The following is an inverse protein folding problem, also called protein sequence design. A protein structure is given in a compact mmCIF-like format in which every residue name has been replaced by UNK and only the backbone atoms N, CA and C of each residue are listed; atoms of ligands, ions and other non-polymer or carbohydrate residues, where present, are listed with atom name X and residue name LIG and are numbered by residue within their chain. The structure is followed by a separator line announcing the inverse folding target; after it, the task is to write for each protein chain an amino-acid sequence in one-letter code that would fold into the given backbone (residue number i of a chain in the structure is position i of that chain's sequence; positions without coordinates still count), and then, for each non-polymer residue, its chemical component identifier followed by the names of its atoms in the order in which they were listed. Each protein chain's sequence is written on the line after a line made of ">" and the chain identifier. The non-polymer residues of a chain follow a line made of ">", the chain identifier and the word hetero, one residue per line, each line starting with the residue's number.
data_IF_286763917276
#
_entry.id   IF_286763917276
#
_cell.length_a   1.000
_cell.length_b   1.000
_cell.length_c   1.000
_cell.angle_alpha   90.00
_cell.angle_beta   90.00
_cell.angle_gamma   90.00
#
_symmetry.space_group_name_H-M   'P 1'
#
loop_
_entity.id
_entity.type
_entity.pdbx_description
1 polymer ?
#
# COMPACT_ATOMS: atom_id res chain seq x y z
N UNK A 1 17.43 2.53 -23.11
CA UNK A 1 18.38 3.70 -22.10
C UNK A 1 17.52 4.45 -21.28
N UNK A 2 16.53 5.41 -22.05
CA UNK A 2 15.79 5.98 -21.38
C UNK A 2 14.58 5.50 -20.60
N UNK A 3 13.61 4.13 -20.98
CA UNK A 3 13.26 3.68 -20.49
C UNK A 3 13.29 2.58 -19.02
N UNK A 4 14.62 2.68 -18.89
CA UNK A 4 15.66 1.56 -17.93
C UNK A 4 15.99 2.83 -16.60
N UNK A 5 16.54 4.13 -17.04
CA UNK A 5 16.62 5.13 -16.23
C UNK A 5 15.15 5.80 -15.53
N UNK A 6 14.26 5.78 -16.29
CA UNK A 6 12.50 5.92 -15.59
C UNK A 6 12.31 5.50 -14.76
N UNK A 7 12.37 3.51 -15.34
CA UNK A 7 12.12 2.47 -14.34
C UNK A 7 13.13 2.20 -12.73
N UNK A 8 13.82 2.56 -13.18
CA UNK A 8 15.10 3.00 -11.83
C UNK A 8 14.62 4.39 -11.35
N UNK A 9 14.14 5.57 -11.72
CA UNK A 9 13.49 6.65 -11.07
C UNK A 9 12.18 6.00 -10.32
N UNK A 10 11.52 5.60 -11.21
CA UNK A 10 10.18 5.23 -10.38
C UNK A 10 10.37 4.27 -9.44
N UNK A 11 10.79 3.30 -9.38
CA UNK A 11 11.25 2.20 -8.23
C UNK A 11 12.31 2.89 -7.09
N UNK A 12 13.05 3.81 -7.42
CA UNK A 12 14.38 4.69 -6.27
C UNK A 12 12.94 5.70 -5.46
N UNK A 13 12.17 6.36 -6.13
CA UNK A 13 11.29 7.28 -5.82
C UNK A 13 9.74 6.79 -5.64
N UNK A 14 9.84 5.33 -5.67
CA UNK A 14 8.60 4.89 -4.90
C UNK A 14 9.15 3.54 -5.14
N UNK A 15 8.56 2.64 -4.20
CA UNK A 15 7.19 2.23 -3.38
C UNK A 15 7.65 1.34 -2.23
N UNK A 16 7.01 1.63 -1.40
CA UNK A 16 6.81 0.64 -0.14
C UNK A 16 6.94 -0.92 -0.45
N UNK A 17 6.73 -1.50 0.42
CA UNK A 17 6.99 -3.45 0.22
C UNK A 17 6.46 -4.04 -1.11
N UNK A 18 4.95 -3.37 -1.21
CA UNK A 18 4.13 -3.59 -2.56
C UNK A 18 5.07 -4.14 -3.97
N UNK A 19 6.16 -3.19 -3.99
CA UNK A 19 6.91 -3.36 -5.56
C UNK A 19 7.77 -4.38 -5.52
N UNK A 20 8.36 -4.58 -4.03
CA UNK A 20 9.39 -6.46 -4.52
C UNK A 20 8.58 -7.48 -5.27
N UNK A 21 7.30 -7.36 -5.15
CA UNK A 21 6.56 -8.64 -6.03
C UNK A 21 6.48 -8.35 -7.50
N UNK A 22 6.11 -6.94 -8.02
CA UNK A 22 6.54 -6.46 -9.32
C UNK A 22 7.05 -6.29 -10.20
N UNK A 23 8.37 -6.19 -9.16
CA UNK A 23 9.80 -5.75 -10.22
C UNK A 23 10.01 -7.12 -11.22
N UNK A 24 9.69 -8.17 -10.83
CA UNK A 24 10.46 -9.41 -11.79
C UNK A 24 9.38 -9.71 -12.95
N UNK A 25 8.27 -9.18 -12.90
CA UNK A 25 7.36 -9.56 -13.72
C UNK A 25 7.15 -7.73 -14.65
N UNK A 26 7.41 -6.92 -14.43
CA UNK A 26 8.11 -5.63 -15.33
C UNK A 26 9.51 -5.90 -16.14
N UNK A 27 10.06 -6.80 -15.06
CA UNK A 27 11.92 -6.77 -16.05
C UNK A 27 11.71 -7.82 -17.20
N UNK A 28 10.64 -8.80 -16.62
CA UNK A 28 10.46 -9.88 -17.91
C UNK A 28 9.84 -9.24 -19.27
N UNK A 29 8.75 -8.43 -18.54
CA UNK A 29 8.12 -7.85 -19.80
C UNK A 29 8.79 -6.98 -20.48
N UNK A 30 9.86 -6.60 -19.70
CA UNK A 30 10.81 -5.23 -20.67
C UNK A 30 11.73 -5.82 -21.89
N UNK A 31 12.21 -7.37 -21.21
CA UNK A 31 13.32 -8.21 -21.52
C UNK A 31 12.43 -8.91 -22.65
N UNK A 32 11.44 -9.48 -22.45
CA UNK A 32 10.42 -9.79 -24.01
C UNK A 32 10.51 -8.86 -24.59
N UNK A 33 10.13 -7.79 -24.51
CA UNK A 33 9.81 -6.38 -25.88
C UNK A 33 11.02 -6.61 -26.68
N UNK A 34 11.78 -6.38 -25.92
CA UNK A 34 13.80 -5.47 -26.20
C UNK A 34 14.69 -6.98 -26.62
N UNK A 35 14.56 -7.97 -26.05
CA UNK A 35 15.97 -9.13 -26.29
C UNK A 35 14.46 -9.87 -27.18
N UNK A 36 15.16 -10.39 -28.57
CA UNK A 36 14.82 -10.89 -29.23
C UNK A 36 15.41 -12.75 -28.86
N UNK A 37 15.74 -12.84 -27.51
CA UNK A 37 16.39 -14.45 -27.44
C UNK A 37 15.38 -15.07 -26.60
N UNK A 38 15.73 -16.33 -26.63
CA UNK A 38 15.42 -17.76 -25.60
C UNK A 38 14.61 -17.43 -24.20
N UNK A 39 13.32 -17.55 -24.35
CA UNK A 39 12.34 -17.57 -22.95
C UNK A 39 13.78 -17.57 -21.33
N UNK A 40 14.29 -18.75 -22.03
CA UNK A 40 15.13 -19.26 -20.45
C UNK A 40 16.12 -18.01 -20.11
N UNK A 41 16.80 -17.50 -21.20
CA UNK A 41 17.69 -16.58 -21.05
C UNK A 41 16.74 -15.00 -20.08
N UNK A 42 15.50 -15.17 -21.27
CA UNK A 42 14.80 -13.99 -20.41
C UNK A 42 14.96 -13.98 -18.70
N UNK A 43 13.96 -15.38 -18.46
CA UNK A 43 13.92 -15.77 -17.14
C UNK A 43 14.88 -15.54 -16.39
N UNK A 44 16.14 -16.25 -16.69
CA UNK A 44 17.48 -16.02 -16.15
C UNK A 44 18.11 -14.45 -15.76
N UNK A 45 18.14 -13.78 -16.77
CA UNK A 45 18.02 -12.18 -16.39
C UNK A 45 17.14 -11.71 -16.00
N UNK A 46 15.76 -11.90 -15.94
CA UNK A 46 14.91 -11.49 -14.89
C UNK A 46 14.95 -11.79 -13.78
N UNK A 47 15.42 -12.70 -13.48
CA UNK A 47 15.45 -13.41 -11.45
C UNK A 47 16.98 -12.65 -11.18
N UNK A 48 18.14 -12.92 -11.99
CA UNK A 48 19.31 -12.06 -11.48
C UNK A 48 19.04 -10.46 -11.58
N UNK A 49 18.43 -9.54 -12.45
CA UNK A 49 17.89 -7.94 -12.26
C UNK A 49 17.55 -7.84 -10.86
N UNK A 50 15.87 -8.89 -11.09
CA UNK A 50 15.66 -8.56 -9.97
C UNK A 50 15.67 -9.11 -8.32
N UNK A 51 16.96 -9.65 -8.02
CA UNK A 51 17.51 -10.27 -7.27
C UNK A 51 18.63 -8.63 -6.70
N UNK A 52 19.49 -8.37 -7.43
CA UNK A 52 19.87 -6.90 -7.39
C UNK A 52 19.18 -5.81 -7.59
N UNK A 53 18.22 -5.68 -8.21
CA UNK A 53 17.07 -4.33 -7.71
C UNK A 53 16.49 -4.69 -6.31
N UNK A 54 15.75 -5.66 -5.48
CA UNK A 54 15.32 -5.87 -4.34
C UNK A 54 16.29 -5.73 -3.43
N UNK A 55 17.97 -6.57 -3.49
CA UNK A 55 18.41 -7.05 -2.44
C UNK A 55 19.09 -5.04 -2.23
N UNK A 56 19.18 -4.76 -3.32
CA UNK A 56 19.88 -2.85 -3.65
C UNK A 56 18.71 -1.74 -3.15
N UNK A 57 17.60 -2.15 -3.61
CA UNK A 57 16.30 -1.31 -2.42
C UNK A 57 16.25 -1.63 -1.12
N UNK A 58 16.59 -3.07 -0.85
CA UNK A 58 16.81 -3.40 1.31
C UNK A 58 17.74 -2.90 1.91
N UNK A 59 18.80 -2.48 0.94
CA UNK A 59 20.47 -2.21 1.44
C UNK A 59 20.27 -0.44 1.75
N UNK A 60 19.40 0.20 0.30
CA UNK A 60 19.58 1.51 0.67
C UNK A 60 18.58 2.15 1.36
N UNK A 61 17.53 1.29 1.46
CA UNK A 61 15.92 1.27 2.64
C UNK A 61 16.62 1.68 3.82
N UNK A 62 17.82 0.53 4.17
CA UNK A 62 18.67 0.64 5.24
C UNK A 62 19.09 1.33 6.13
N UNK A 63 19.97 2.12 4.65
CA UNK A 63 20.86 3.28 5.07
C UNK A 63 20.19 4.16 5.04
N UNK A 64 19.23 4.79 3.88
CA UNK A 64 18.90 5.75 3.94
C UNK A 64 17.53 6.84 4.38
N UNK A 65 16.49 5.41 4.91
CA UNK A 65 15.30 5.39 5.21
C UNK A 65 15.73 5.51 7.25
N UNK A 66 15.14 6.61 7.84
CA UNK A 66 14.94 6.94 9.19
C UNK A 66 13.89 4.96 9.60
N UNK A 67 14.38 4.53 10.19
CA UNK A 67 12.92 3.70 10.84
C UNK A 67 11.76 3.64 10.89
N UNK A 68 10.87 3.74 10.11
CA UNK A 68 9.70 4.35 10.00
C UNK A 68 8.79 2.63 10.36
N UNK A 69 8.27 3.01 11.54
CA UNK A 69 7.22 1.68 11.93
C UNK A 69 6.40 1.86 11.47
N UNK A 70 5.47 2.18 9.77
CA UNK A 70 4.76 2.62 9.21
C UNK A 70 4.05 1.08 8.99
N UNK A 71 4.45 -0.33 8.95
CA UNK A 71 3.98 -1.38 8.97
C UNK A 71 2.90 -1.36 9.78
N UNK A 72 3.10 -0.71 10.91
CA UNK A 72 1.75 -1.09 11.99
C UNK A 72 0.44 -0.20 11.80
N UNK A 73 0.35 0.44 11.12
CA UNK A 73 -0.72 0.92 10.37
C UNK A 73 -1.64 0.25 9.34
N UNK A 74 -0.95 -0.74 8.36
CA UNK A 74 -2.21 -1.48 7.56
C UNK A 74 -2.08 -2.82 8.55
N UNK A 75 -1.02 -2.97 9.16
CA UNK A 75 -1.36 -4.15 10.30
C UNK A 75 -2.66 -4.19 11.19
N UNK A 76 -2.58 -3.17 11.73
CA UNK A 76 -3.52 -2.09 12.92
C UNK A 76 -5.09 -2.52 12.11
N UNK A 77 -4.99 -1.66 10.75
CA UNK A 77 -6.23 -1.62 9.98
C UNK A 77 -7.08 -2.83 9.69
N UNK A 78 -5.96 -4.17 9.31
CA UNK A 78 -6.26 -5.40 9.21
C UNK A 78 -6.72 -6.09 9.86
N UNK A 79 -5.97 -5.91 11.28
CA UNK A 79 -6.41 -6.57 12.86
C UNK A 79 -7.83 -6.41 12.91
N UNK A 80 -8.11 -4.99 12.71
CA UNK A 80 -9.18 -4.26 12.88
C UNK A 80 -10.53 -4.64 12.38
N UNK A 81 -10.11 -4.76 11.15
CA UNK A 81 -11.25 -5.25 10.44
C UNK A 81 -11.61 -6.57 10.29
N UNK A 82 -10.88 -7.44 10.79
CA UNK A 82 -11.00 -9.44 10.92
C UNK A 82 -11.67 -9.09 12.62
N UNK A 83 -11.74 -8.30 13.41
CA UNK A 83 -11.99 -8.14 14.45
C UNK A 83 -13.48 -7.50 14.61
N UNK A 84 -13.83 -6.24 13.66
CA UNK A 84 -15.29 -5.82 13.51
C UNK A 84 -15.75 -7.32 12.83
N UNK A 85 -15.44 -8.29 11.73
CA UNK A 85 -16.29 -8.52 10.60
C UNK A 85 -17.00 -10.24 11.76
N UNK A 86 -15.63 -10.66 13.05
CA UNK A 86 -16.34 -11.43 13.38
C UNK A 86 -16.99 -11.17 14.35
N UNK A 87 -16.85 -9.93 15.04
CA UNK A 87 -17.46 -9.93 16.28
C UNK A 87 -17.77 -9.34 17.65
N UNK A 88 -17.16 -10.99 17.49
CA UNK A 88 -16.91 -11.71 19.03
C UNK A 88 -15.62 -12.03 19.57
N UNK A 89 -14.67 -11.35 18.64
CA UNK A 89 -13.16 -11.59 19.51
C UNK A 89 -12.47 -10.29 18.96
N UNK A 90 -11.84 -9.50 19.72
CA UNK A 90 -11.21 -8.76 19.80
C UNK A 90 -9.47 -8.88 19.45
N UNK A 91 -9.10 -9.01 18.56
CA UNK A 91 -7.91 -9.49 18.10
C UNK A 91 -6.84 -8.49 18.14
N UNK A 92 -7.11 -6.83 18.38
CA UNK A 92 -5.82 -6.59 18.83
C UNK A 92 -4.87 -6.66 20.01
N UNK A 93 -3.49 -6.47 19.97
CA UNK A 93 -3.00 -6.44 21.04
C UNK A 93 -3.43 -6.11 22.60
N UNK A 94 -2.98 -6.70 23.50
CA UNK A 94 -3.36 -6.24 24.37
C UNK A 94 -2.75 -4.61 25.09
N UNK A 95 -1.99 -4.11 24.69
CA UNK A 95 -1.05 -2.61 24.79
C UNK A 95 -1.46 -1.73 23.92
N UNK A 96 -2.51 -2.67 23.23
CA UNK A 96 -3.57 -1.52 22.42
C UNK A 96 -5.10 -0.80 23.97
N UNK A 97 -5.34 -2.08 24.07
CA UNK A 97 -6.48 -2.49 25.17
C UNK A 97 -6.40 -1.74 26.26
N UNK A 98 -5.06 -1.44 26.58
CA UNK A 98 -5.00 -1.19 27.90
C UNK A 98 -5.17 0.49 28.29
N UNK A 99 -5.26 1.23 27.00
CA UNK A 99 -5.72 2.93 27.35
C UNK A 99 -6.91 2.99 26.86
N UNK A 100 -7.74 2.58 27.74
CA UNK A 100 -9.42 2.63 27.78
C UNK A 100 -9.89 3.67 27.67
N UNK A 101 -9.29 4.94 27.30
CA UNK A 101 -9.74 6.34 27.38
C UNK A 101 -9.66 6.36 25.60
N UNK A 102 -8.98 5.73 25.14
CA UNK A 102 -8.44 5.71 23.51
C UNK A 102 -9.30 4.52 22.84
N UNK A 103 -9.21 3.10 23.37
CA UNK A 103 -9.70 2.04 22.97
C UNK A 103 -11.20 1.43 23.86
N UNK A 104 -11.95 1.42 23.17
CA UNK A 104 -12.93 0.14 23.52
C UNK A 104 -13.71 -0.90 22.16
N UNK A 105 -13.60 -1.61 22.31
CA UNK A 105 -14.45 -2.69 21.03
C UNK A 105 -15.27 -2.03 20.42
N UNK A 106 -16.73 -1.28 21.49
CA UNK A 106 -17.55 -0.60 20.68
C UNK A 106 -17.34 0.11 20.09
N UNK A 107 -16.17 1.41 20.28
CA UNK A 107 -16.07 2.45 19.87
C UNK A 107 -15.08 2.20 18.36
N UNK A 108 -14.74 0.77 18.31
CA UNK A 108 -14.11 0.38 17.26
C UNK A 108 -14.78 -0.36 16.46
N UNK A 109 -16.10 -0.91 16.86
CA UNK A 109 -17.02 -1.42 15.69
C UNK A 109 -18.07 0.18 15.39
N UNK A 110 -17.67 1.22 16.09
CA UNK A 110 -18.91 2.19 15.57
C UNK A 110 -17.54 2.98 14.28
N UNK A 111 -16.21 3.19 14.46
CA UNK A 111 -15.73 3.98 14.00
C UNK A 111 -14.81 3.24 12.36
N UNK A 112 -15.03 2.41 12.43
CA UNK A 112 -14.16 1.05 11.58
C UNK A 112 -15.43 1.30 10.10
N UNK A 113 -14.44 1.29 9.17
CA UNK A 113 -14.51 1.18 8.12
C UNK A 113 -13.85 0.66 7.41
N UNK A 114 -14.19 -0.29 6.22
CA UNK A 114 -13.15 -0.39 5.18
C UNK A 114 -12.58 0.44 4.26
N UNK A 115 -13.54 1.48 4.27
CA UNK A 115 -12.70 2.43 3.43
C UNK A 115 -11.77 3.49 3.56
N UNK A 116 -11.50 3.55 5.09
CA UNK A 116 -10.29 4.96 5.70
C UNK A 116 -9.77 4.17 6.75
N UNK A 117 -8.53 4.19 6.71
CA UNK A 117 -7.61 4.32 8.01
C UNK A 117 -7.45 5.09 8.72
N UNK A 118 -8.18 6.50 8.35
CA UNK A 118 -7.38 7.95 8.95
C UNK A 118 -8.91 7.83 10.12
N UNK A 119 -9.59 7.23 10.26
CA UNK A 119 -10.88 7.56 11.48
C UNK A 119 -10.68 6.83 12.62
N UNK A 120 -9.57 5.51 12.56
CA UNK A 120 -9.11 4.91 13.59
C UNK A 120 -7.63 5.61 13.99
N UNK A 121 -6.76 6.35 13.43
CA UNK A 121 -5.68 6.83 13.37
C UNK A 121 -5.29 8.37 14.00
N UNK A 122 -6.50 9.03 12.96
CA UNK A 122 -5.74 10.63 13.24
C UNK A 122 -7.44 11.32 13.68
N UNK A 123 -6.82 12.46 14.11
CA UNK A 123 -8.25 13.48 15.10
C UNK A 123 -8.65 13.08 16.21
N UNK A 124 -8.95 13.91 16.88
CA UNK A 124 -9.61 13.60 18.26
C UNK A 124 -10.21 12.40 18.65
N UNK A 125 -10.92 11.69 17.99
CA UNK A 125 -12.10 10.61 18.04
C UNK A 125 -10.62 8.55 17.68
N UNK A 126 -9.81 9.57 17.64
CA UNK A 126 -8.46 8.22 17.23
C UNK A 126 -8.83 7.01 18.35
N UNK A 127 -8.63 6.08 17.45
CA UNK A 127 -8.56 4.54 18.71
C UNK A 127 -7.23 3.96 18.38
N UNK A 128 -6.17 4.23 18.10
CA UNK A 128 -4.72 4.11 18.36
C UNK A 128 -3.52 4.65 18.06
N UNK A 129 -2.70 4.79 18.90
CA UNK A 129 -1.02 5.61 18.63
C UNK A 129 -0.12 4.35 18.11
N UNK A 130 0.37 5.08 17.45
CA UNK A 130 1.30 4.22 16.70
C UNK A 130 2.65 4.20 17.65
N UNK A 131 3.55 3.27 17.90
CA UNK A 131 4.47 2.99 18.67
C UNK A 131 5.60 3.01 17.93
N UNK A 132 6.84 3.17 18.77
CA UNK A 132 8.60 2.75 18.39
C UNK A 132 8.70 1.54 19.12
N UNK A 133 8.13 1.24 19.91
CA UNK A 133 8.38 0.44 20.79
C UNK A 133 8.29 -1.10 20.40
N UNK A 134 9.90 -2.29 20.26
CA UNK A 134 10.13 -3.02 19.33
C UNK A 134 9.19 -4.40 20.53
N UNK A 135 8.79 -4.30 21.10
CA UNK A 135 7.61 -5.08 21.79
C UNK A 135 6.15 -5.03 21.53
N UNK A 136 5.56 -3.66 21.22
CA UNK A 136 4.68 -3.42 20.93
C UNK A 136 4.91 -3.60 19.37
N UNK A 137 5.43 -3.50 19.04
CA UNK A 137 5.45 -3.53 17.16
C UNK A 137 5.50 -5.30 17.13
N UNK A 138 6.37 -5.72 17.41
CA UNK A 138 6.09 -7.70 17.66
C UNK A 138 4.80 -7.78 17.93
N UNK A 139 4.21 -7.33 19.32
CA UNK A 139 2.55 -7.97 19.02
C UNK A 139 1.89 -7.53 18.33
N UNK A 140 2.02 -6.40 17.60
CA UNK A 140 1.14 -6.41 16.40
C UNK A 140 1.06 -7.45 15.47
N UNK A 141 2.79 -7.07 14.89
CA UNK A 141 2.98 -8.38 13.64
C UNK A 141 2.47 -9.96 14.10
N UNK A 142 2.16 -10.47 15.73
CA UNK A 142 2.11 -11.56 16.32
C UNK A 142 0.13 -11.59 16.00
N UNK A 143 -0.71 -10.64 16.09
CA UNK A 143 -1.87 -10.55 16.08
C UNK A 143 -2.06 -10.43 14.62
N UNK A 144 -1.57 -9.45 13.61
CA UNK A 144 -1.77 -10.11 12.37
C UNK A 144 -1.73 -11.36 11.91
N UNK A 145 -0.85 -12.05 11.80
CA UNK A 145 -0.21 -13.39 11.55
C UNK A 145 -1.85 -13.96 12.10
N UNK A 146 -2.08 -14.09 13.28
CA UNK A 146 -3.38 -14.44 13.82
C UNK A 146 -4.16 -14.30 13.40
N UNK A 147 -4.54 -13.28 12.75
CA UNK A 147 -5.81 -12.71 12.17
C UNK A 147 -5.86 -13.51 10.60
N UNK A 148 -4.18 -13.43 10.08
CA UNK A 148 -4.05 -14.71 8.58
C UNK A 148 -4.75 -15.86 8.79
N UNK A 149 -4.23 -16.83 9.56
CA UNK A 149 -3.88 -18.02 10.09
C UNK A 149 -5.30 -18.50 10.91
N UNK A 150 -6.01 -17.72 11.55
CA UNK A 150 -7.15 -18.37 12.18
C UNK A 150 -8.60 -17.76 11.49
N UNK A 151 -8.28 -16.35 10.72
CA UNK A 151 -9.89 -16.05 9.89
C UNK A 151 -9.32 -15.92 8.55
N UNK A 152 -8.57 -16.63 7.95
CA UNK A 152 -8.28 -16.37 6.30
C UNK A 152 -8.89 -16.15 5.26
N UNK A 153 -10.18 -16.54 5.54
CA UNK A 153 -11.75 -15.92 4.36
C UNK A 153 -12.06 -14.72 5.14
N UNK A 154 -12.48 -14.19 6.17
CA UNK A 154 -12.78 -13.04 6.68
C UNK A 154 -11.48 -12.09 6.28
N UNK A 155 -10.28 -11.99 6.56
CA UNK A 155 -9.08 -10.89 6.18
C UNK A 155 -8.78 -11.15 4.70
N UNK A 156 -9.24 -12.18 3.64
CA UNK A 156 -9.51 -12.06 2.37
C UNK A 156 -10.59 -11.56 2.07
N UNK A 157 -11.63 -11.52 2.61
CA UNK A 157 -13.09 -10.67 2.01
C UNK A 157 -12.73 -9.08 2.52
N UNK A 158 -12.24 -8.55 3.78
CA UNK A 158 -11.82 -7.49 4.15
C UNK A 158 -10.43 -6.76 3.12
N UNK A 159 -9.58 -7.57 2.59
CA UNK A 159 -8.54 -7.47 1.83
C UNK A 159 -9.41 -7.14 0.69
N UNK A 160 -10.38 -7.89 -0.48
CA UNK A 160 -10.98 -7.49 -1.36
C UNK A 160 -12.03 -6.33 -1.21
N UNK A 161 -12.62 -6.15 0.14
CA UNK A 161 -13.57 -4.51 0.07
C UNK A 161 -12.85 -3.60 -0.20
N UNK A 162 -11.81 -3.91 0.99
CA UNK A 162 -10.42 -2.49 0.98
C UNK A 162 -10.13 -2.21 -0.56
N UNK A 163 -9.25 -3.04 -1.32
CA UNK A 163 -9.45 -2.79 -2.37
C UNK A 163 -10.46 -2.73 -3.69
N UNK A 164 -11.63 -3.23 -3.83
CA UNK A 164 -12.65 -2.38 -4.25
C UNK A 164 -12.86 -1.37 -3.79
N UNK A 165 -12.61 -0.61 -2.42
CA UNK A 165 -12.71 0.73 -2.14
C UNK A 165 -11.72 1.77 -3.19
N UNK A 166 -10.45 0.90 -3.27
CA UNK A 166 -9.31 2.12 -3.52
C UNK A 166 -9.58 2.05 -5.07
N UNK A 167 -10.28 0.98 -6.11
CA UNK A 167 -10.32 0.86 -7.07
C UNK A 167 -11.64 1.72 -7.24
N UNK A 168 -12.26 2.20 -6.70
CA UNK A 168 -14.07 2.93 -6.77
C UNK A 168 -13.57 4.55 -5.69
N UNK A 169 -12.36 4.40 -5.37
CA UNK A 169 -11.88 5.71 -5.08
C UNK A 169 -11.41 6.67 -5.65
N UNK A 170 -12.08 6.44 -7.26
CA UNK A 170 -11.11 7.54 -8.16
C UNK A 170 -11.15 8.78 -8.14
N UNK A 171 -11.60 9.48 -7.11
CA UNK A 171 -11.69 11.03 -6.41
C UNK A 171 -10.58 11.29 -5.94
N UNK A 172 -9.62 10.34 -5.76
CA UNK A 172 -8.36 10.49 -4.50
C UNK A 172 -7.05 10.51 -5.80
N UNK A 173 -7.06 9.95 -7.23
CA UNK A 173 -5.96 10.40 -7.92
C UNK A 173 -5.92 11.92 -8.15
N UNK A 174 -6.75 12.62 -8.25
CA UNK A 174 -6.54 14.10 -7.76
C UNK A 174 -5.57 14.35 -6.58
N UNK A 175 -5.72 13.35 -5.69
CA UNK A 175 -4.11 14.00 -4.62
C UNK A 175 -2.89 12.96 -5.48
N UNK A 176 -2.93 12.05 -5.67
CA UNK A 176 -1.71 11.31 -6.19
C UNK A 176 -0.88 12.42 -7.25
N UNK A 177 -1.50 12.77 -7.23
CA UNK A 177 -0.81 14.30 -8.37
C UNK A 177 -1.36 15.50 -7.87
N UNK A 178 -0.41 16.24 -7.47
CA UNK A 178 -0.49 17.90 -7.47
C UNK A 178 -0.98 18.16 -8.45
N UNK A 179 -2.57 18.82 -8.04
CA UNK A 179 -3.63 19.72 -9.40
C UNK A 179 -2.44 20.85 -9.36
N UNK A 180 -2.01 20.95 -10.93
CA UNK A 180 -1.82 22.29 -11.67
C UNK A 180 -2.22 23.64 -10.57
N UNK A 181 -3.49 23.81 -10.21
CA UNK A 181 -3.92 25.13 -9.68
C UNK A 181 -3.46 24.93 -8.13
N UNK A 182 -3.29 23.68 -7.92
CA UNK A 182 -2.45 24.09 -6.23
C UNK A 182 -1.06 24.12 -6.51
N UNK A 183 0.14 23.59 -7.43
CA UNK A 183 1.08 23.47 -7.47
C UNK A 183 0.88 25.24 -7.84
N UNK A 184 0.85 25.59 -8.27
CA UNK A 184 1.24 26.92 -9.31
C UNK A 184 0.93 28.03 -7.52
N UNK A 185 -0.06 27.93 -6.63
CA UNK A 185 -0.06 28.36 -5.82
C UNK A 185 1.16 28.11 -4.94
N UNK A 186 1.99 27.26 -4.99
CA UNK A 186 2.93 26.73 -4.32
C UNK A 186 4.13 27.02 -4.86
N UNK A 187 4.29 27.57 -6.27
CA UNK A 187 5.33 28.00 -7.40
C UNK A 187 5.65 26.90 -7.43
N UNK A 188 5.17 25.62 -7.87
CA UNK A 188 5.78 24.50 -8.21
C UNK A 188 5.28 24.40 -9.75
N UNK A 189 6.68 24.79 -10.89
CA UNK A 189 6.66 24.49 -12.17
C UNK A 189 6.12 22.97 -12.17
N UNK A 190 4.99 22.70 -12.67
CA UNK A 190 4.60 20.86 -12.92
C UNK A 190 5.11 20.94 -14.85
N UNK A 191 6.05 20.95 -15.11
CA UNK A 191 6.43 20.39 -16.60
C UNK A 191 5.41 19.41 -16.71
N UNK A 192 4.95 19.86 -17.94
CA UNK A 192 4.19 19.24 -19.40
C UNK A 192 4.33 17.97 -19.63
N UNK A 193 4.27 16.61 -18.59
CA UNK A 193 5.12 15.91 -19.06
C UNK A 193 3.49 14.76 -20.22
N UNK A 194 4.21 14.40 -21.34
CA UNK A 194 3.14 13.69 -21.91
C UNK A 194 3.17 12.02 -21.19
N UNK A 195 4.01 11.42 -20.71
CA UNK A 195 3.66 10.11 -19.34
C UNK A 195 2.73 10.66 -18.33
N UNK A 196 2.94 11.51 -17.75
CA UNK A 196 1.85 12.02 -16.59
C UNK A 196 0.39 11.89 -17.58
N UNK A 197 0.31 12.72 -18.76
CA UNK A 197 -1.48 12.74 -19.49
C UNK A 197 -1.37 11.17 -19.87
N UNK A 198 -0.35 10.63 -20.19
CA UNK A 198 -0.91 9.39 -20.84
C UNK A 198 -1.19 7.89 -19.71
N UNK A 199 -0.80 8.54 -18.25
CA UNK A 199 -0.96 7.48 -17.00
C UNK A 199 -2.37 7.91 -16.25
N UNK A 200 -2.63 9.18 -16.09
CA UNK A 200 -3.87 10.03 -15.78
C UNK A 200 -5.08 9.60 -16.75
N UNK A 201 -4.76 9.38 -18.20
CA UNK A 201 -5.71 8.94 -19.54
C UNK A 201 -6.17 7.48 -19.35
N UNK A 202 -5.31 6.98 -18.76
CA UNK A 202 -5.71 5.19 -18.90
C UNK A 202 -5.94 4.86 -16.95
N UNK A 203 -5.70 5.81 -15.92
CA UNK A 203 -6.43 5.30 -14.72
C UNK A 203 -7.69 5.87 -14.48
N UNK A 204 -7.95 7.19 -15.71
CA UNK A 204 -9.51 7.66 -15.69
C UNK A 204 -10.28 6.57 -16.30
N UNK A 205 -9.91 5.89 -17.50
CA UNK A 205 -10.47 5.26 -18.13
C UNK A 205 -10.73 3.80 -17.54
N UNK A 206 -9.70 3.42 -17.36
CA UNK A 206 -10.36 2.14 -16.55
C UNK A 206 -11.09 2.05 -15.00
N UNK A 207 -11.32 3.46 -13.94
CA UNK A 207 -12.24 4.02 -13.64
C UNK A 207 -13.77 4.15 -14.33
N UNK A 208 -13.79 4.32 -15.17
CA UNK A 208 -15.02 4.64 -15.92
C UNK A 208 -15.67 2.96 -16.41
N UNK A 209 -14.85 2.65 -16.90
CA UNK A 209 -14.75 0.90 -17.43
C UNK A 209 -15.33 -0.37 -16.30
N UNK A 210 -14.39 0.20 -14.86
CA UNK A 210 -14.86 -0.58 -13.59
C UNK A 210 -16.58 -0.37 -12.99
N UNK A 211 -16.88 1.16 -13.15
CA UNK A 211 -18.27 1.97 -12.79
C UNK A 211 -19.31 1.39 -13.44
N UNK A 212 -18.70 1.07 -15.08
CA UNK A 212 -20.20 0.68 -15.72
C UNK A 212 -20.85 -1.24 -15.42
N UNK A 213 -19.57 -1.73 -14.88
CA UNK A 213 -20.26 -3.33 -14.48
C UNK A 213 -20.88 -3.24 -13.02
N UNK A 214 -20.97 -2.17 -12.44
CA UNK A 214 -21.88 -2.46 -10.94
C UNK A 214 -23.26 -1.73 -11.10
N UNK A 215 -23.71 -1.37 -12.28
CA UNK A 215 -24.96 -0.91 -12.35
C UNK A 215 -25.66 -1.55 -13.38
#
# INVERSE_FOLDING_TARGET
>A
MVVGLLLICFYIVGVKFQAKFIAPILILFILSVYLKTNILIRITATSIISVIIIYGNITLAKYFSTEGHSEQLPQFFDVAGVSVAINNDDLLPDYVKEDKNLYSFENLKAQYTARWVDTLIFGDTRIYNSTSDPIKLQEMQSAYIKAIMYHPLIFLKHRMINFAFLMTNTRFYRYGFIDSTEAQKHNIDIKNNHLKKAITKYLRTFAELCQYRIS
#
